data_IF_659596411322
#
_entry.id   IF_659596411322
#
_cell.length_a   1.000
_cell.length_b   1.000
_cell.length_c   1.000
_cell.angle_alpha   90.00
_cell.angle_beta   90.00
_cell.angle_gamma   90.00
#
_symmetry.space_group_name_H-M   'P 1'
#
loop_
_entity.id
_entity.type
_entity.pdbx_description
1 polymer ?
#
# COMPACT_ATOMS: atom_id res chain seq x y z
N UNK A 1 28.52 -27.18 -15.15
CA UNK A 1 27.20 -26.71 -14.61
C UNK A 1 26.92 -26.19 -13.31
N UNK A 2 28.15 -25.39 -13.07
CA UNK A 2 27.83 -24.48 -12.02
C UNK A 2 27.75 -22.91 -12.91
N UNK A 3 28.98 -22.75 -13.76
CA UNK A 3 28.50 -21.49 -14.63
C UNK A 3 27.17 -21.07 -15.57
N UNK A 4 26.43 -22.04 -15.51
CA UNK A 4 25.42 -21.57 -16.16
C UNK A 4 23.94 -21.64 -15.15
N UNK A 5 24.23 -22.60 -14.44
CA UNK A 5 23.80 -22.09 -12.78
C UNK A 5 23.31 -20.92 -12.37
N UNK A 6 24.95 -20.63 -12.38
CA UNK A 6 25.55 -19.47 -11.44
C UNK A 6 24.59 -18.23 -12.21
N UNK A 7 25.15 -18.45 -14.05
CA UNK A 7 24.32 -16.93 -15.04
C UNK A 7 22.76 -17.19 -14.65
N UNK A 8 22.05 -17.96 -14.62
CA UNK A 8 21.04 -17.86 -15.03
C UNK A 8 20.04 -17.63 -13.92
N UNK A 9 21.21 -18.04 -12.25
CA UNK A 9 20.69 -16.86 -11.18
C UNK A 9 21.16 -15.65 -11.06
N UNK A 10 22.22 -15.23 -11.50
CA UNK A 10 22.45 -14.09 -11.80
C UNK A 10 21.13 -12.86 -12.45
N UNK A 11 21.01 -13.63 -13.91
CA UNK A 11 19.88 -12.72 -14.71
C UNK A 11 18.40 -12.78 -13.72
N UNK A 12 18.12 -14.28 -13.47
CA UNK A 12 16.58 -14.04 -12.37
C UNK A 12 17.29 -12.85 -11.09
N UNK A 13 17.99 -12.57 -10.77
CA UNK A 13 18.41 -11.48 -9.19
C UNK A 13 18.16 -10.28 -9.57
N UNK A 14 18.85 -10.26 -10.90
CA UNK A 14 18.62 -9.10 -11.56
C UNK A 14 17.42 -8.33 -12.58
N UNK A 15 16.57 -9.55 -12.72
CA UNK A 15 15.22 -9.35 -13.52
C UNK A 15 14.02 -8.91 -12.48
N UNK A 16 14.32 -9.45 -11.24
CA UNK A 16 13.20 -9.08 -10.31
C UNK A 16 14.01 -7.85 -9.46
N UNK A 17 15.26 -7.30 -9.51
CA UNK A 17 15.44 -6.43 -9.37
C UNK A 17 15.12 -4.75 -10.09
N UNK A 18 15.11 -5.15 -11.44
CA UNK A 18 15.20 -3.99 -12.50
C UNK A 18 13.26 -4.25 -12.34
N UNK A 19 12.83 -5.09 -11.88
CA UNK A 19 11.46 -5.00 -12.35
C UNK A 19 10.68 -4.46 -10.72
N UNK A 20 11.48 -4.01 -10.00
CA UNK A 20 10.99 -3.62 -8.97
C UNK A 20 10.14 -2.50 -8.67
N UNK A 21 8.89 -2.12 -8.02
CA UNK A 21 8.16 -1.06 -8.72
C UNK A 21 9.17 0.72 -8.35
N UNK A 22 9.69 0.72 -7.54
CA UNK A 22 10.57 1.77 -6.49
C UNK A 22 11.40 1.76 -8.12
N UNK A 23 11.97 1.36 -8.72
CA UNK A 23 13.00 1.95 -9.90
C UNK A 23 12.58 2.42 -11.28
N UNK A 24 11.17 1.93 -11.50
CA UNK A 24 10.42 2.64 -12.53
C UNK A 24 9.12 2.93 -12.35
N UNK A 25 8.94 4.22 -12.91
CA UNK A 25 7.80 5.24 -12.10
C UNK A 25 7.50 5.91 -13.23
N UNK A 26 7.40 5.30 -14.73
CA UNK A 26 6.85 5.19 -15.38
C UNK A 26 5.55 4.73 -16.30
N UNK A 27 4.81 5.16 -17.24
CA UNK A 27 3.95 3.51 -17.73
C UNK A 27 4.26 3.65 -19.37
N UNK A 28 4.72 1.95 -18.89
CA UNK A 28 5.10 1.22 -19.75
C UNK A 28 5.33 0.28 -19.85
N UNK A 29 5.82 -0.74 -21.07
CA UNK A 29 6.08 -2.20 -20.62
C UNK A 29 6.31 -2.56 -19.81
N UNK A 30 7.62 -2.01 -19.17
CA UNK A 30 8.28 -2.65 -17.66
C UNK A 30 7.47 -2.89 -16.69
N UNK A 31 6.30 -1.60 -16.68
CA UNK A 31 5.78 -1.58 -15.10
C UNK A 31 4.28 -2.03 -14.95
N UNK A 32 4.00 -2.56 -16.83
CA UNK A 32 3.31 -4.20 -16.81
C UNK A 32 4.06 -5.65 -16.17
N UNK A 33 4.65 -5.37 -16.74
CA UNK A 33 6.22 -6.79 -16.15
C UNK A 33 5.85 -6.88 -13.79
N UNK A 34 6.09 -5.79 -13.92
CA UNK A 34 6.32 -4.73 -12.89
C UNK A 34 5.13 -5.69 -11.96
N UNK A 35 3.64 -5.04 -12.19
CA UNK A 35 2.61 -5.61 -11.62
C UNK A 35 2.41 -7.31 -12.16
N UNK A 36 2.92 -7.47 -12.80
CA UNK A 36 2.75 -9.17 -12.34
C UNK A 36 3.35 -9.92 -12.13
N UNK A 37 4.68 -9.17 -11.56
CA UNK A 37 5.73 -10.02 -10.22
C UNK A 37 5.30 -9.50 -9.43
N UNK A 38 4.64 -7.95 -8.79
CA UNK A 38 4.68 -7.51 -7.53
C UNK A 38 3.43 -7.69 -7.44
N UNK A 39 2.33 -7.55 -7.94
CA UNK A 39 0.98 -6.79 -7.85
C UNK A 39 1.27 -5.35 -7.32
N UNK A 40 -0.05 -4.98 -6.60
CA UNK A 40 0.10 -4.09 -5.36
C UNK A 40 -0.13 -5.12 -4.04
N UNK A 41 0.53 -3.71 -3.31
CA UNK A 41 1.41 -4.65 -2.01
C UNK A 41 0.69 -3.38 -1.31
N UNK A 42 0.21 -3.70 0.09
CA UNK A 42 -0.25 -3.03 1.55
C UNK A 42 0.77 -3.67 2.58
N UNK A 43 1.34 -2.53 3.24
CA UNK A 43 2.48 -2.50 4.54
C UNK A 43 1.94 -1.63 5.05
N UNK A 44 0.98 -2.60 6.22
CA UNK A 44 1.18 -1.54 7.96
C UNK A 44 1.63 -1.88 8.89
N UNK A 45 2.72 -0.49 9.27
CA UNK A 45 3.51 -0.28 10.34
C UNK A 45 2.79 0.11 11.11
N UNK A 46 2.90 -0.44 12.13
CA UNK A 46 2.47 0.50 13.18
C UNK A 46 3.24 0.47 14.92
N UNK A 47 3.57 1.50 15.55
CA UNK A 47 3.98 1.58 16.80
C UNK A 47 3.25 0.44 17.81
N UNK A 48 4.27 -0.16 18.64
CA UNK A 48 3.71 -1.07 19.73
C UNK A 48 2.60 -0.57 20.46
N UNK A 49 2.08 0.92 20.56
CA UNK A 49 1.22 0.80 21.38
C UNK A 49 -0.32 0.83 20.39
N UNK A 50 -0.27 0.70 19.38
CA UNK A 50 -1.17 0.64 18.16
C UNK A 50 -1.93 -0.57 18.18
N UNK A 51 -3.00 -1.35 18.35
CA UNK A 51 -3.19 -2.51 18.14
C UNK A 51 -4.00 -2.51 16.91
N UNK A 52 -3.27 -3.65 16.41
CA UNK A 52 -3.10 -4.30 14.70
C UNK A 52 -4.63 -4.30 14.62
N UNK A 53 -5.54 -5.28 15.63
CA UNK A 53 -7.31 -5.60 15.30
C UNK A 53 -7.82 -4.95 15.10
N UNK A 54 -7.28 -3.37 15.59
CA UNK A 54 -8.48 -2.69 15.96
C UNK A 54 -8.15 -1.31 14.41
N UNK A 55 -7.80 -2.00 13.49
CA UNK A 55 -7.55 -1.52 12.33
C UNK A 55 -8.20 -1.88 10.91
N UNK A 56 -8.98 -1.22 10.75
CA UNK A 56 -9.97 -1.16 9.22
C UNK A 56 -9.73 -0.67 8.31
N UNK A 57 -9.50 -1.32 6.84
CA UNK A 57 -8.93 -0.55 5.74
C UNK A 57 -9.55 -0.62 4.61
N UNK A 58 -10.58 0.21 3.98
CA UNK A 58 -10.98 0.18 2.84
C UNK A 58 -10.64 0.88 1.68
N UNK A 59 -10.85 0.22 0.43
CA UNK A 59 -10.54 0.54 -0.89
C UNK A 59 -11.80 1.01 -1.59
N UNK A 60 -11.85 2.01 -2.20
CA UNK A 60 -12.91 3.13 -2.88
C UNK A 60 -12.80 3.35 -4.09
N UNK A 61 -13.28 3.16 -5.20
CA UNK A 61 -13.44 3.83 -6.05
C UNK A 61 -14.75 4.01 -6.90
N UNK A 62 -15.27 5.66 -6.94
CA UNK A 62 -16.88 5.72 -7.55
C UNK A 62 -17.61 5.01 -6.72
N UNK A 63 -18.46 4.13 -7.09
CA UNK A 63 -19.01 3.36 -6.40
C UNK A 63 -19.21 2.02 -5.28
N UNK A 64 -18.13 1.62 -6.27
CA UNK A 64 -17.05 0.48 -5.62
C UNK A 64 -16.79 0.07 -4.05
N UNK A 65 -16.58 -0.41 -3.23
CA UNK A 65 -15.77 -0.25 -1.87
C UNK A 65 -15.76 -1.97 -1.77
N UNK A 66 -14.17 -1.98 -1.01
CA UNK A 66 -13.86 -3.51 -0.79
C UNK A 66 -12.89 -3.43 0.06
N UNK A 67 -13.76 -3.85 1.22
CA UNK A 67 -12.62 -4.65 2.85
C UNK A 67 -10.96 -4.80 2.35
N UNK A 68 -9.87 -4.28 2.18
CA UNK A 68 -8.54 -4.67 2.15
C UNK A 68 -7.90 -5.41 3.45
N UNK A 69 -8.04 -4.45 4.65
CA UNK A 69 -7.46 -4.79 5.43
C UNK A 69 -8.60 -5.24 7.01
N UNK A 70 -8.62 -5.99 7.33
CA UNK A 70 -9.37 -5.88 8.80
C UNK A 70 -8.74 -7.12 9.83
N UNK A 71 -9.04 -6.65 11.21
CA UNK A 71 -8.86 -7.53 12.42
C UNK A 71 -7.11 -7.98 12.38
N UNK A 72 -6.59 -7.35 12.19
CA UNK A 72 -4.98 -7.63 11.35
C UNK A 72 -4.48 -8.34 10.47
N UNK A 73 -5.27 -8.68 9.51
CA UNK A 73 -5.11 -9.67 8.36
C UNK A 73 -5.23 -8.77 7.26
N UNK A 74 -5.15 -8.94 5.95
CA UNK A 74 -4.80 -8.77 4.78
C UNK A 74 -6.14 -9.36 4.24
N UNK A 75 -7.72 -8.98 3.82
CA UNK A 75 -8.85 -10.02 3.71
C UNK A 75 -8.45 -9.72 1.84
N UNK A 76 -9.01 -8.77 1.27
CA UNK A 76 -8.42 -8.70 -0.23
C UNK A 76 -7.49 -8.21 -0.66
N UNK A 77 -7.06 -8.44 -2.15
CA UNK A 77 -5.93 -7.29 -2.87
C UNK A 77 -6.88 -6.03 -3.17
N UNK A 78 -5.53 -5.32 -3.53
CA UNK A 78 -6.13 -3.87 -3.60
C UNK A 78 -6.24 -4.16 -5.32
N UNK A 79 -7.48 -3.74 -5.78
CA UNK A 79 -7.43 -3.64 -7.26
C UNK A 79 -6.51 -2.76 -8.08
N UNK A 80 -5.99 -3.16 -9.10
CA UNK A 80 -5.59 -2.62 -10.12
C UNK A 80 -6.28 -1.85 -11.39
N UNK A 81 -7.51 -0.88 -11.05
CA UNK A 81 -8.05 -0.30 -11.81
C UNK A 81 -7.40 0.69 -11.79
N UNK A 82 -8.57 2.00 -13.46
CA UNK A 82 -7.73 3.05 -13.67
C UNK A 82 -8.92 3.94 -12.80
N UNK A 83 -8.58 5.11 -13.03
CA UNK A 83 -9.22 5.86 -12.77
C UNK A 83 -9.09 6.61 -10.88
N UNK A 84 -9.47 7.12 -10.89
CA UNK A 84 -9.90 7.65 -8.53
C UNK A 84 -9.95 6.63 -7.56
N UNK A 85 -9.07 6.55 -7.18
CA UNK A 85 -9.03 5.34 -6.08
C UNK A 85 -8.87 6.39 -4.38
N UNK A 86 -9.52 5.68 -3.38
CA UNK A 86 -8.91 6.29 -1.95
C UNK A 86 -8.61 4.90 -1.35
N UNK A 87 -7.77 4.91 -0.43
CA UNK A 87 -7.34 3.67 0.67
C UNK A 87 -8.09 4.19 2.10
N UNK A 88 -9.27 4.24 2.19
CA UNK A 88 -9.41 4.76 3.65
C UNK A 88 -9.17 3.97 5.40
N UNK A 89 -8.25 4.86 5.95
CA UNK A 89 -7.91 4.06 7.21
C UNK A 89 -8.81 4.51 8.44
N UNK A 90 -8.86 2.95 8.79
CA UNK A 90 -10.37 3.76 10.12
C UNK A 90 -9.44 2.97 11.76
N UNK A 91 -9.38 3.70 12.16
CA UNK A 91 -9.37 3.13 13.91
C UNK A 91 -9.77 2.80 14.86
N UNK A 92 -10.18 1.50 15.89
CA UNK A 92 -11.66 1.73 16.57
C UNK A 92 -12.87 1.51 16.44
N UNK A 93 -12.67 2.00 15.00
CA UNK A 93 -14.16 1.72 14.10
C UNK A 93 -14.50 3.68 13.77
N UNK A 94 -13.39 4.05 14.19
CA UNK A 94 -13.49 5.79 13.34
C UNK A 94 -12.41 5.84 12.31
N UNK A 95 -12.96 6.92 11.45
CA UNK A 95 -12.00 7.16 10.37
C UNK A 95 -10.93 8.19 11.07
N UNK A 96 -9.88 7.88 10.31
CA UNK A 96 -8.42 8.45 10.92
C UNK A 96 -8.00 9.09 9.68
N UNK A 97 -8.26 8.73 8.18
CA UNK A 97 -7.28 9.26 7.11
C UNK A 97 -7.50 8.65 6.14
N UNK A 98 -7.24 9.40 4.80
CA UNK A 98 -7.32 8.22 3.68
C UNK A 98 -5.67 8.87 2.55
N UNK A 99 -5.64 7.95 2.15
CA UNK A 99 -4.92 8.03 0.40
C UNK A 99 -5.32 8.06 -0.44
N UNK A 100 -4.80 8.96 -1.01
CA UNK A 100 -5.84 9.38 -2.63
C UNK A 100 -4.54 8.96 -3.62
N UNK A 101 -5.27 8.04 -4.69
CA UNK A 101 -4.52 7.61 -5.89
C UNK A 101 -5.16 8.07 -7.30
N UNK A 102 -4.61 8.85 -8.11
CA UNK A 102 -5.17 8.66 -9.64
C UNK A 102 -4.65 7.84 -10.32
N UNK A 103 -4.80 6.47 -11.17
CA UNK A 103 -4.50 5.95 -11.74
C UNK A 103 -4.75 5.74 -13.49
N UNK A 104 -3.99 6.64 -14.41
CA UNK A 104 -4.07 6.41 -15.35
C UNK A 104 -4.07 5.56 -16.37
N UNK A 105 -3.73 3.97 -15.53
CA UNK A 105 -3.24 3.04 -16.41
C UNK A 105 -3.51 1.96 -15.82
N UNK A 106 -4.41 0.81 -16.01
CA UNK A 106 -4.49 -0.49 -15.24
C UNK A 106 -3.02 -1.35 -15.30
N UNK A 107 -2.98 -2.10 -14.32
CA UNK A 107 -1.80 -3.19 -14.03
C UNK A 107 -0.46 -1.86 -13.99
N UNK A 108 -0.95 -0.75 -13.20
CA UNK A 108 0.48 -0.54 -12.34
C UNK A 108 0.82 -0.89 -11.00
N UNK A 109 1.44 -1.41 -10.75
CA UNK A 109 1.82 -1.99 -9.55
C UNK A 109 2.69 -0.69 -8.28
N UNK A 110 1.64 -0.92 -7.21
CA UNK A 110 2.22 -0.14 -6.47
C UNK A 110 1.86 -0.46 -5.04
N UNK A 111 2.99 0.27 -4.29
CA UNK A 111 3.16 -0.15 -3.10
C UNK A 111 2.50 0.82 -2.05
N UNK A 112 1.69 0.41 -1.20
CA UNK A 112 0.72 1.67 -0.38
C UNK A 112 1.46 1.36 1.52
N UNK A 113 2.10 2.03 1.81
CA UNK A 113 2.24 1.99 3.40
C UNK A 113 1.43 2.73 4.06
N UNK A 114 0.87 2.46 5.21
CA UNK A 114 0.15 3.07 6.29
C UNK A 114 1.04 3.04 7.67
N UNK A 115 1.85 3.89 7.90
CA UNK A 115 1.62 4.38 9.21
C UNK A 115 0.80 5.11 10.19
N UNK A 116 0.60 3.91 11.11
CA UNK A 116 0.00 4.39 12.50
C UNK A 116 1.23 4.70 13.54
N UNK A 117 1.32 5.45 14.35
CA UNK A 117 1.89 5.17 15.49
C UNK A 117 0.25 6.22 16.80
N UNK A 118 1.07 5.93 18.24
CA UNK A 118 0.18 6.57 18.95
C UNK A 118 0.87 7.23 20.44
N UNK A 119 0.65 8.35 20.37
CA UNK A 119 1.89 9.00 21.48
C UNK A 119 0.78 9.63 22.41
N UNK A 120 0.38 10.19 23.73
CA UNK A 120 -0.18 10.77 25.00
C UNK A 120 -1.94 10.75 24.09
N UNK A 121 -2.69 9.56 24.20
CA UNK A 121 -4.04 9.41 24.17
C UNK A 121 -4.02 10.12 22.52
N UNK A 122 -3.43 10.27 21.17
CA UNK A 122 -2.91 10.78 20.20
C UNK A 122 -2.69 9.41 19.43
N UNK A 123 -3.24 9.70 17.71
CA UNK A 123 -3.06 9.18 17.05
C UNK A 123 -2.78 9.54 15.54
N UNK A 124 -1.57 9.39 15.53
CA UNK A 124 -0.83 10.10 14.02
C UNK A 124 -0.97 8.81 12.95
N UNK A 125 -1.29 9.24 11.93
CA UNK A 125 -1.79 8.61 10.52
C UNK A 125 -0.39 9.53 8.96
N UNK A 126 -0.01 8.50 8.70
CA UNK A 126 0.89 9.25 7.95
C UNK A 126 0.91 7.71 6.56
N UNK A 127 0.11 8.18 5.21
CA UNK A 127 0.15 6.61 4.25
C UNK A 127 1.05 7.58 3.21
N UNK A 128 1.91 6.63 2.50
CA UNK A 128 2.39 6.76 1.45
C UNK A 128 2.29 5.15 0.24
N UNK A 129 2.68 6.29 -0.80
CA UNK A 129 2.02 5.08 -2.18
C UNK A 129 3.33 5.41 -3.11
N UNK A 130 4.10 4.15 -3.59
CA UNK A 130 5.56 4.05 -4.23
C UNK A 130 4.94 3.50 -5.22
N UNK A 131 5.39 4.18 -6.46
CA UNK A 131 5.18 3.85 -8.24
C UNK A 131 5.02 4.76 -8.88
N UNK A 132 4.40 4.43 -9.92
CA UNK A 132 4.41 5.04 -11.23
C UNK A 132 3.49 6.63 -10.91
N UNK A 133 1.94 6.12 -9.82
CA UNK A 133 1.72 7.29 -9.33
C UNK A 133 1.42 8.01 -8.21
N UNK A 134 2.59 7.63 -7.67
CA UNK A 134 3.05 7.85 -6.09
C UNK A 134 2.77 9.23 -5.61
N UNK A 135 2.05 8.54 -4.63
CA UNK A 135 1.69 9.67 -3.22
C UNK A 135 2.04 9.56 -2.23
N UNK A 136 1.95 10.64 -1.22
CA UNK A 136 2.00 10.68 0.34
C UNK A 136 1.19 11.74 0.94
N UNK A 137 0.51 11.15 1.60
CA UNK A 137 -0.93 11.59 2.65
C UNK A 137 -0.06 13.26 3.63
N UNK A 138 -0.76 13.78 3.77
CA UNK A 138 -0.63 14.79 4.57
C UNK A 138 -0.91 13.94 5.87
N UNK A 139 -0.12 13.84 7.05
CA UNK A 139 -0.07 13.76 8.56
C UNK A 139 -1.01 14.29 9.02
N UNK A 140 -2.35 13.39 9.20
CA UNK A 140 -3.35 13.64 9.77
C UNK A 140 -3.15 13.34 11.29
N UNK A 141 -3.22 13.91 12.77
CA UNK A 141 -3.32 13.78 13.74
C UNK A 141 -4.63 13.53 14.46
N UNK A 142 -5.24 12.53 15.32
CA UNK A 142 -6.44 12.24 15.65
C UNK A 142 -6.36 11.73 17.30
N UNK A 143 -7.29 12.93 18.14
CA UNK A 143 -7.43 13.08 19.35
C UNK A 143 -7.49 10.92 19.60
N UNK A 144 -6.71 10.26 20.55
CA UNK A 144 -7.90 8.58 20.51
C UNK A 144 -8.88 8.92 21.56
N UNK A 145 -9.33 8.48 21.37
CA UNK A 145 -10.61 8.45 22.19
C UNK A 145 -10.67 7.29 23.32
N UNK A 146 -9.55 6.41 24.29
CA UNK A 146 -9.72 5.56 24.83
C UNK A 146 -10.09 5.94 25.65
N UNK A 147 -10.63 7.21 26.23
CA UNK A 147 -11.57 7.63 27.68
C UNK A 147 -12.68 8.13 27.33
N UNK A 148 -13.68 7.93 26.82
CA UNK A 148 -15.01 8.09 27.79
C UNK A 148 -16.12 7.08 28.42
#
# INVERSE_FOLDING_TARGET
MNYFKNILTALLVTGIIVLHPSLNKGDNIITKLQYLVYGNTLNVNLSPTVNRNDIKIEWVSGINELTVFEKGKKINEIPATEGHQELLVFYQGRYIGKIVQDKFSKLQAHQYFINLSSKNNTVFFNGEIVGTSGYKSPSVTVPNFASL
#
